data_IF_866706252018
#
_entry.id   IF_866706252018
#
_cell.length_a   1.000
_cell.length_b   1.000
_cell.length_c   1.000
_cell.angle_alpha   90.00
_cell.angle_beta   90.00
_cell.angle_gamma   90.00
#
_symmetry.space_group_name_H-M   'P 1'
#
loop_
_entity.id
_entity.type
_entity.pdbx_description
1 polymer ?
#
# COMPACT_ATOMS: atom_id res chain seq x y z
N UNK A 1 6.90 24.56 40.82
CA UNK A 1 6.63 23.25 41.98
C UNK A 1 6.36 21.99 41.35
N UNK A 2 7.91 21.08 41.56
CA UNK A 2 8.14 19.75 40.71
C UNK A 2 7.52 19.00 42.27
N UNK A 3 6.45 18.43 42.30
CA UNK A 3 5.21 17.63 42.75
C UNK A 3 6.22 16.17 42.54
N UNK A 4 6.94 15.95 43.72
CA UNK A 4 7.68 14.36 43.50
C UNK A 4 6.64 13.67 44.24
N UNK A 5 7.20 11.95 44.16
CA UNK A 5 6.75 10.88 44.79
C UNK A 5 6.61 11.00 46.25
N UNK A 6 5.58 11.04 47.33
CA UNK A 6 4.26 10.34 46.59
C UNK A 6 3.04 11.39 46.05
N UNK A 7 3.14 12.26 45.96
CA UNK A 7 2.33 13.41 45.60
C UNK A 7 1.78 13.50 44.00
N UNK A 8 2.83 13.14 43.32
CA UNK A 8 3.00 13.00 42.19
C UNK A 8 3.12 11.28 41.93
N UNK A 9 2.01 10.59 41.17
CA UNK A 9 2.18 9.28 41.38
C UNK A 9 1.56 8.73 39.58
N UNK A 10 2.42 8.62 38.61
CA UNK A 10 2.15 8.89 37.47
C UNK A 10 1.38 7.57 37.13
N UNK A 11 1.14 6.69 37.67
CA UNK A 11 0.21 5.37 37.56
C UNK A 11 -1.32 6.05 37.88
N UNK A 12 -1.65 7.08 38.26
CA UNK A 12 -2.85 7.03 38.86
C UNK A 12 -3.81 7.14 37.33
N UNK A 13 -3.34 7.81 36.31
CA UNK A 13 -3.86 7.85 34.91
C UNK A 13 -3.61 6.72 34.18
N UNK A 14 -2.93 5.83 34.63
CA UNK A 14 -2.79 4.35 33.88
C UNK A 14 -3.69 3.28 34.97
N UNK A 15 -4.46 3.82 35.77
CA UNK A 15 -5.46 2.91 36.84
C UNK A 15 -6.73 2.18 36.07
N UNK A 16 -7.40 3.26 35.35
CA UNK A 16 -8.86 2.46 34.23
C UNK A 16 -8.42 2.62 32.92
N UNK A 17 -9.60 2.11 32.26
CA UNK A 17 -9.88 2.16 30.72
C UNK A 17 -9.93 3.70 30.51
N UNK A 18 -11.17 4.24 31.12
CA UNK A 18 -11.81 5.64 30.59
C UNK A 18 -10.40 6.90 31.08
N UNK A 19 -9.60 6.11 32.13
CA UNK A 19 -8.41 7.69 32.42
C UNK A 19 -7.66 7.81 31.78
N UNK A 20 -7.41 6.08 30.86
CA UNK A 20 -6.13 5.92 30.13
C UNK A 20 -6.76 6.68 28.51
N UNK A 21 -7.66 6.28 28.27
CA UNK A 21 -9.07 7.08 27.32
C UNK A 21 -8.64 8.77 27.25
N UNK A 22 -9.07 9.47 28.15
CA UNK A 22 -8.81 10.53 28.47
C UNK A 22 -7.27 10.99 28.31
N UNK A 23 -6.69 10.63 28.31
CA UNK A 23 -4.83 11.05 28.38
C UNK A 23 -4.37 10.76 27.26
N UNK A 24 -4.77 9.55 26.42
CA UNK A 24 -4.36 9.16 25.06
C UNK A 24 -3.98 10.17 24.48
N UNK A 25 -2.49 10.22 23.65
CA UNK A 25 -2.23 11.92 23.05
C UNK A 25 -1.97 11.38 21.58
N UNK A 26 -2.01 9.87 21.38
CA UNK A 26 -2.19 9.80 19.65
C UNK A 26 -3.53 8.72 19.10
N UNK A 27 -4.25 8.86 18.17
CA UNK A 27 -4.93 7.60 18.24
C UNK A 27 -4.19 6.85 16.17
N UNK A 28 -4.94 5.80 16.02
CA UNK A 28 -4.61 5.39 14.91
C UNK A 28 -5.79 4.95 14.19
N UNK A 29 -5.91 5.28 13.24
CA UNK A 29 -7.49 5.27 12.70
C UNK A 29 -7.30 4.93 10.74
N UNK A 30 -8.36 4.24 10.41
CA UNK A 30 -8.29 3.90 8.44
C UNK A 30 -7.55 4.58 7.20
N UNK A 31 -7.58 6.15 8.43
CA UNK A 31 -7.57 7.62 7.92
C UNK A 31 -5.66 7.53 7.68
N UNK A 32 -4.57 6.92 8.46
CA UNK A 32 -3.33 6.96 8.49
C UNK A 32 -3.21 5.78 7.92
N UNK A 33 -3.34 5.09 7.44
CA UNK A 33 -3.16 3.88 6.42
C UNK A 33 -2.84 3.88 4.84
N UNK A 34 -1.91 3.80 4.66
CA UNK A 34 -2.03 3.57 2.78
C UNK A 34 -1.37 1.71 2.86
N UNK A 35 -2.45 1.06 2.02
CA UNK A 35 -2.22 -0.54 1.53
C UNK A 35 -1.64 -0.87 0.33
N UNK A 36 -0.09 -0.84 0.44
CA UNK A 36 0.68 -1.65 -0.33
C UNK A 36 0.44 -2.57 -1.54
N UNK A 37 0.21 -2.76 -2.68
CA UNK A 37 -0.21 -3.74 -3.51
C UNK A 37 0.75 -4.26 -4.60
N UNK A 38 0.78 -5.52 -4.78
CA UNK A 38 1.50 -5.95 -5.90
C UNK A 38 0.32 -6.44 -7.15
N UNK A 39 0.88 -5.73 -8.21
CA UNK A 39 0.00 -6.14 -9.15
C UNK A 39 0.72 -7.02 -10.75
N UNK A 40 0.21 -8.50 -10.91
CA UNK A 40 0.54 -9.27 -11.94
C UNK A 40 -0.59 -9.01 -13.66
N UNK A 41 0.34 -9.70 -14.32
CA UNK A 41 -0.50 -9.56 -15.57
C UNK A 41 -1.53 -11.02 -15.72
N UNK A 42 -2.41 -11.05 -16.69
CA UNK A 42 -3.11 -12.12 -16.83
C UNK A 42 -4.69 -11.71 -16.36
N UNK A 43 -5.66 -13.05 -15.83
CA UNK A 43 -6.80 -12.50 -15.22
C UNK A 43 -7.45 -14.25 -14.74
N UNK A 44 -8.01 -13.91 -13.42
CA UNK A 44 -8.07 -14.67 -12.27
C UNK A 44 -6.89 -15.69 -11.67
N UNK A 45 -5.60 -14.35 -11.94
CA UNK A 45 -4.19 -15.19 -11.38
C UNK A 45 -3.91 -14.33 -9.87
N UNK A 46 -3.49 -15.08 -9.09
CA UNK A 46 -2.78 -14.66 -7.47
C UNK A 46 -1.93 -15.67 -7.13
N UNK A 47 -1.10 -14.76 -7.11
CA UNK A 47 0.19 -15.39 -6.77
C UNK A 47 0.49 -15.20 -5.05
N UNK A 48 0.83 -16.16 -3.90
CA UNK A 48 1.61 -15.96 -3.02
C UNK A 48 3.43 -15.71 -2.78
N UNK A 49 3.13 -14.73 -1.73
CA UNK A 49 4.58 -14.28 -1.78
C UNK A 49 5.42 -14.98 -0.33
N UNK A 50 6.27 -15.65 -0.95
CA UNK A 50 6.58 -16.83 0.12
C UNK A 50 7.81 -16.00 1.33
N UNK A 51 8.42 -14.80 1.10
CA UNK A 51 9.01 -14.17 1.95
C UNK A 51 7.76 -13.09 2.61
N UNK A 52 6.62 -13.33 2.31
CA UNK A 52 5.64 -11.82 2.54
C UNK A 52 4.40 -12.76 2.88
N UNK A 53 4.50 -13.84 4.14
CA UNK A 53 3.26 -14.29 4.52
C UNK A 53 1.71 -13.73 4.45
N UNK A 54 0.93 -13.75 3.91
CA UNK A 54 -0.52 -13.38 3.99
C UNK A 54 -0.78 -12.27 2.87
N UNK A 55 0.58 -12.17 1.99
CA UNK A 55 0.51 -11.23 0.97
C UNK A 55 0.42 -11.80 -1.01
N UNK A 56 -0.49 -11.28 -1.44
CA UNK A 56 0.00 -11.67 -2.63
C UNK A 56 -0.17 -10.78 -3.70
N UNK A 57 0.20 -11.47 -4.88
CA UNK A 57 0.36 -10.59 -6.02
C UNK A 57 -1.04 -10.73 -6.87
N UNK A 58 -1.63 -10.12 -7.07
CA UNK A 58 -3.00 -10.09 -7.90
C UNK A 58 -3.08 -9.74 -9.55
N UNK A 59 -3.79 -10.54 -10.20
CA UNK A 59 -4.15 -9.36 -11.83
C UNK A 59 -5.53 -8.55 -11.46
N UNK A 60 -5.40 -7.68 -12.09
CA UNK A 60 -6.08 -6.56 -12.51
C UNK A 60 -7.46 -6.66 -12.33
N UNK A 61 -8.24 -8.06 -12.18
CA UNK A 61 -9.77 -8.08 -11.79
C UNK A 61 -9.43 -8.42 -10.08
N UNK A 62 -8.60 -8.81 -10.26
CA UNK A 62 -8.91 -10.04 -8.60
C UNK A 62 -8.11 -8.49 -7.65
N UNK A 63 -7.52 -7.49 -8.24
CA UNK A 63 -7.06 -6.48 -7.31
C UNK A 63 -8.37 -5.41 -7.23
N UNK A 64 -9.61 -5.18 -8.29
CA UNK A 64 -10.20 -4.71 -7.87
C UNK A 64 -11.84 -5.16 -7.10
N UNK A 65 -11.85 -6.14 -6.97
CA UNK A 65 -12.29 -7.18 -5.65
C UNK A 65 -11.99 -6.46 -4.50
N UNK A 66 -10.24 -6.67 -4.67
CA UNK A 66 -9.87 -6.39 -3.05
C UNK A 66 -9.53 -4.86 -2.79
N UNK A 67 -9.80 -4.18 -4.08
CA UNK A 67 -9.98 -2.56 -3.72
C UNK A 67 -11.35 -2.32 -3.40
N UNK A 68 -12.72 -3.13 -3.42
CA UNK A 68 -13.83 -2.88 -2.86
C UNK A 68 -13.65 -3.19 -1.62
N UNK A 69 -13.12 -4.06 -0.80
CA UNK A 69 -13.44 -4.50 0.11
C UNK A 69 -12.03 -3.19 1.02
N UNK A 70 -11.13 -2.89 0.54
CA UNK A 70 -10.07 -2.08 1.23
C UNK A 70 -10.98 -0.62 1.78
N UNK A 71 -12.16 -0.07 0.79
CA UNK A 71 -13.21 0.79 0.52
C UNK A 71 -13.72 0.81 1.44
N UNK A 72 -14.71 -0.55 1.58
CA UNK A 72 -15.28 -0.68 2.67
C UNK A 72 -15.09 -0.80 3.92
N UNK A 73 -13.65 -1.22 4.48
CA UNK A 73 -12.69 -0.63 5.38
C UNK A 73 -12.27 0.82 5.58
N UNK A 74 -12.46 1.53 4.50
CA UNK A 74 -12.26 3.04 5.09
C UNK A 74 -10.78 3.32 4.46
N UNK A 75 -9.81 2.05 4.01
CA UNK A 75 -8.68 2.82 3.32
C UNK A 75 -8.82 3.49 2.11
N UNK A 76 -8.10 5.04 2.85
CA UNK A 76 -8.26 6.05 1.55
C UNK A 76 -7.27 5.80 0.71
N UNK A 77 -6.43 5.67 0.51
CA UNK A 77 -5.21 4.70 -0.64
C UNK A 77 -4.63 3.83 -0.64
N UNK A 78 -4.13 3.47 -2.00
CA UNK A 78 -3.35 2.31 -2.34
C UNK A 78 -1.66 2.64 -2.90
N UNK A 79 -1.03 2.01 -2.81
CA UNK A 79 0.34 1.77 -3.44
C UNK A 79 0.50 1.12 -4.43
N UNK A 80 0.39 1.12 -5.29
CA UNK A 80 0.81 0.10 -6.77
C UNK A 80 2.52 0.04 -7.32
N UNK A 81 2.42 -1.86 -7.21
CA UNK A 81 3.74 -2.00 -7.32
C UNK A 81 3.39 -2.99 -8.55
N UNK A 82 3.69 -2.54 -10.05
CA UNK A 82 3.85 -3.52 -10.89
C UNK A 82 5.02 -4.32 -10.85
N UNK A 83 4.15 -6.22 -11.19
CA UNK A 83 5.54 -7.19 -11.13
C UNK A 83 5.63 -7.72 -13.05
N UNK A 84 6.35 -6.76 -13.12
CA UNK A 84 6.65 -6.75 -14.72
C UNK A 84 7.38 -8.02 -14.91
N UNK A 85 6.68 -8.88 -16.37
CA UNK A 85 7.43 -10.00 -16.65
C UNK A 85 9.16 -9.44 -17.34
N UNK A 86 10.01 -10.47 -17.04
CA UNK A 86 11.54 -10.27 -17.70
C UNK A 86 11.43 -10.24 -18.93
N UNK A 87 9.97 -10.36 -20.17
CA UNK A 87 10.37 -10.07 -21.87
C UNK A 87 9.67 -8.58 -21.58
N UNK A 88 9.67 -8.13 -20.57
CA UNK A 88 9.20 -6.60 -20.90
C UNK A 88 10.36 -5.17 -20.05
N UNK A 89 11.28 -6.49 -19.56
CA UNK A 89 12.70 -5.60 -19.34
C UNK A 89 13.62 -5.12 -20.46
N UNK A 90 14.23 -4.27 -20.03
CA UNK A 90 15.07 -3.67 -21.33
C UNK A 90 16.19 -2.74 -20.12
N UNK A 91 16.76 -2.50 -21.17
CA UNK A 91 17.86 -1.38 -20.44
C UNK A 91 18.00 0.51 -20.78
N UNK A 92 17.02 0.14 -21.55
CA UNK A 92 15.99 1.97 -21.48
C UNK A 92 14.71 2.18 -21.02
N UNK A 93 14.55 0.84 -20.27
CA UNK A 93 13.41 1.21 -19.02
C UNK A 93 11.90 1.42 -19.79
N UNK A 94 11.73 1.09 -21.35
CA UNK A 94 10.36 1.58 -22.16
C UNK A 94 9.46 1.63 -21.71
N UNK A 95 9.43 -0.03 -20.80
CA UNK A 95 7.66 -0.05 -20.20
C UNK A 95 7.27 0.62 -19.12
N UNK A 96 8.30 1.50 -18.77
CA UNK A 96 7.99 2.56 -17.35
C UNK A 96 7.02 3.58 -17.92
N UNK A 97 6.98 3.98 -19.06
CA UNK A 97 6.64 4.75 -19.70
C UNK A 97 5.57 4.50 -20.34
N UNK A 98 5.25 2.80 -21.11
CA UNK A 98 4.28 2.52 -22.22
C UNK A 98 2.48 3.04 -21.48
N UNK A 99 1.77 3.32 -22.31
CA UNK A 99 0.40 3.91 -22.18
C UNK A 99 -0.50 2.67 -21.98
N UNK A 100 -0.03 1.34 -21.92
CA UNK A 100 -0.59 0.19 -22.25
C UNK A 100 0.02 -0.75 -21.25
N UNK A 101 1.54 0.07 -20.59
CA UNK A 101 1.35 -1.13 -19.49
C UNK A 101 0.86 -0.75 -18.09
N UNK A 102 1.18 -2.29 -17.71
CA UNK A 102 0.73 -2.75 -16.57
C UNK A 102 -0.07 -1.59 -15.38
N UNK A 103 0.91 -0.82 -14.77
CA UNK A 103 0.70 0.13 -13.51
C UNK A 103 -0.08 1.27 -14.46
N UNK A 104 -0.12 1.23 -15.25
CA UNK A 104 -1.17 2.64 -16.30
C UNK A 104 -2.50 1.93 -16.74
N UNK A 105 -2.81 0.98 -17.32
CA UNK A 105 -3.89 -0.09 -17.03
C UNK A 105 -4.78 -0.37 -16.17
N UNK A 106 -3.64 -0.82 -14.78
CA UNK A 106 -4.56 -0.94 -13.47
C UNK A 106 -5.33 0.48 -12.99
N UNK A 107 -4.12 1.98 -12.76
CA UNK A 107 -4.66 3.01 -12.45
C UNK A 107 -5.98 3.22 -13.36
N UNK A 108 -5.84 2.75 -14.76
CA UNK A 108 -7.37 3.49 -15.46
C UNK A 108 -8.30 2.64 -14.76
N UNK A 109 -7.89 1.01 -14.60
CA UNK A 109 -9.37 0.15 -14.36
C UNK A 109 -9.92 0.46 -12.58
N UNK A 110 -9.05 0.95 -11.45
CA UNK A 110 -8.94 1.51 -10.33
C UNK A 110 -10.16 2.45 -10.27
N UNK A 111 -9.48 3.59 -11.34
CA UNK A 111 -10.19 4.67 -11.45
C UNK A 111 -11.60 4.99 -11.58
N UNK A 112 -11.97 3.60 -12.44
CA UNK A 112 -12.95 3.12 -12.94
C UNK A 112 -14.39 2.75 -11.82
N UNK A 113 -13.40 2.07 -11.22
CA UNK A 113 -14.29 1.20 -10.49
C UNK A 113 -14.37 1.73 -9.08
N UNK A 114 -13.71 2.37 -8.67
CA UNK A 114 -13.33 3.22 -7.29
C UNK A 114 -12.80 4.79 -7.79
N UNK A 115 -13.80 5.72 -7.79
CA UNK A 115 -13.06 6.56 -8.05
C UNK A 115 -12.49 7.66 -7.18
N UNK A 116 -12.85 7.79 -5.80
CA UNK A 116 -12.77 8.15 -4.91
C UNK A 116 -11.54 7.57 -3.66
N UNK A 117 -11.08 6.15 -4.72
CA UNK A 117 -9.67 5.62 -3.95
C UNK A 117 -8.12 6.28 -3.99
N UNK A 118 -7.76 6.84 -3.47
CA UNK A 118 -6.19 7.38 -3.81
C UNK A 118 -5.86 5.90 -4.17
N UNK A 119 -5.23 6.36 -5.20
CA UNK A 119 -4.09 5.35 -6.09
C UNK A 119 -2.38 6.41 -6.30
N UNK A 120 -1.36 5.46 -5.51
CA UNK A 120 -0.03 5.88 -5.64
C UNK A 120 0.64 4.95 -6.26
N UNK A 121 1.05 5.95 -7.43
CA UNK A 121 1.69 5.00 -8.53
C UNK A 121 3.15 5.53 -7.33
N UNK A 122 4.14 4.20 -7.77
CA UNK A 122 5.46 3.99 -8.09
C UNK A 122 6.32 4.60 -9.11
N UNK A 123 6.77 5.68 -9.24
CA UNK A 123 7.92 6.39 -10.01
C UNK A 123 9.45 5.93 -9.75
N UNK A 124 9.96 4.84 -10.54
CA UNK A 124 11.00 3.94 -10.66
C UNK A 124 11.60 3.45 -11.71
N UNK A 125 12.30 2.93 -11.81
CA UNK A 125 12.83 1.88 -12.96
C UNK A 125 13.42 0.83 -12.85
N UNK A 126 13.52 0.29 -11.54
CA UNK A 126 13.87 -1.05 -11.25
C UNK A 126 13.33 -2.09 -11.30
N UNK A 127 11.53 -2.13 -11.74
CA UNK A 127 10.67 -3.24 -12.66
C UNK A 127 10.49 -3.09 -13.78
N UNK A 128 11.17 -2.36 -14.12
CA UNK A 128 11.60 -2.09 -15.82
C UNK A 128 13.03 -2.54 -16.35
N UNK A 129 14.15 -2.04 -15.54
CA UNK A 129 15.21 -2.53 -16.06
C UNK A 129 16.00 -3.94 -15.78
N UNK A 130 16.41 -4.57 -17.26
CA UNK A 130 16.94 -5.71 -17.17
C UNK A 130 17.96 -5.64 -16.09
N UNK A 131 18.46 -5.44 -15.75
CA UNK A 131 19.76 -5.24 -14.29
C UNK A 131 19.05 -4.59 -12.90
N UNK A 132 17.77 -4.54 -12.58
CA UNK A 132 17.21 -4.27 -11.46
C UNK A 132 17.90 -2.79 -11.04
N UNK A 133 18.06 -1.75 -11.63
CA UNK A 133 18.65 -0.67 -10.90
C UNK A 133 17.45 0.39 -10.89
N UNK A 134 17.24 1.40 -10.53
CA UNK A 134 16.36 2.63 -10.48
C UNK A 134 16.31 3.34 -11.82
N UNK A 135 17.65 3.39 -11.74
CA UNK A 135 18.19 4.32 -13.22
C UNK A 135 18.61 3.47 -14.38
N UNK A 136 19.27 4.50 -15.50
CA UNK A 136 20.16 3.89 -16.38
C UNK A 136 21.16 3.91 -15.84
N UNK A 137 21.97 2.82 -16.56
CA UNK A 137 23.58 2.58 -16.61
C UNK A 137 24.38 3.53 -17.32
#
# INVERSE_FOLDING_TARGET
MKSGYPYTRPRRMRRHDFSRRLMRESQLSANDLIYPVFVLEGEGQRETIHSMPGVERLSIDLLLEQAETLVALGIPAIALFPVVGTEKKSDQAEEAYNPDGLAQRTVRALKQAQPELGVITDVALDPFTSHGQDGLL
#
